data_IF_945756040648
#
_entry.id   IF_945756040648
#
_cell.length_a   1.000
_cell.length_b   1.000
_cell.length_c   1.000
_cell.angle_alpha   90.00
_cell.angle_beta   90.00
_cell.angle_gamma   90.00
#
_symmetry.space_group_name_H-M   'P 1'
#
loop_
_entity.id
_entity.type
_entity.pdbx_description
1 polymer ?
#
# COMPACT_ATOMS: atom_id res chain seq x y z
N UNK A 1 -8.04 8.14 4.03
CA UNK A 1 -7.87 7.53 5.55
C UNK A 1 -9.20 6.17 5.60
N UNK A 2 -10.22 7.07 5.04
CA UNK A 2 -11.50 5.97 5.18
C UNK A 2 -11.40 4.76 4.02
N UNK A 3 -10.92 5.02 2.88
CA UNK A 3 -11.13 4.05 1.67
C UNK A 3 -10.26 2.85 2.08
N UNK A 4 -9.07 2.69 2.57
CA UNK A 4 -8.15 1.57 3.15
C UNK A 4 -8.57 0.24 3.74
N UNK A 5 -9.76 1.27 4.64
CA UNK A 5 -10.46 -0.09 5.53
C UNK A 5 -11.59 -0.13 4.90
N UNK A 6 -12.20 0.65 4.30
CA UNK A 6 -13.41 0.32 3.83
C UNK A 6 -13.45 -1.25 2.43
N UNK A 7 -12.07 -0.68 1.94
CA UNK A 7 -11.74 -1.76 0.97
C UNK A 7 -10.90 -3.18 1.32
N UNK A 8 -10.11 -2.72 1.99
CA UNK A 8 -9.08 -3.78 2.52
C UNK A 8 -9.73 -4.75 3.33
N UNK A 9 -10.70 -4.74 4.65
CA UNK A 9 -11.23 -5.48 5.61
C UNK A 9 -12.11 -6.21 4.63
N UNK A 10 -13.12 -5.72 4.23
CA UNK A 10 -14.22 -6.89 3.31
C UNK A 10 -13.20 -7.70 2.43
N UNK A 11 -12.10 -7.26 1.83
CA UNK A 11 -11.65 -7.83 0.62
C UNK A 11 -10.69 -9.54 1.83
N UNK A 12 -10.11 -8.86 3.00
CA UNK A 12 -9.56 -9.86 4.18
C UNK A 12 -10.35 -10.66 3.98
N UNK A 13 -11.51 -10.22 4.38
CA UNK A 13 -12.57 -11.42 4.78
C UNK A 13 -12.81 -11.99 3.88
N UNK A 14 -12.88 -11.57 2.85
CA UNK A 14 -13.00 -12.98 1.34
C UNK A 14 -11.66 -13.12 1.20
N UNK A 15 -10.84 -13.20 1.44
CA UNK A 15 -9.69 -13.96 1.43
C UNK A 15 -9.47 -15.22 1.29
N UNK A 16 -10.48 -15.86 2.08
CA UNK A 16 -10.50 -17.78 2.08
C UNK A 16 -11.37 -17.76 0.83
N UNK A 17 -12.22 -17.21 0.56
CA UNK A 17 -12.86 -17.42 -1.06
C UNK A 17 -12.17 -17.25 -2.36
N UNK A 18 -11.35 -16.26 -2.21
CA UNK A 18 -10.14 -15.96 -2.80
C UNK A 18 -9.32 -17.24 -3.02
N UNK A 19 -8.65 -17.41 -1.70
CA UNK A 19 -8.02 -19.16 -1.79
C UNK A 19 -8.29 -20.59 -2.21
N UNK A 20 -9.41 -20.49 -1.96
CA UNK A 20 -10.35 -21.69 -2.32
C UNK A 20 -10.43 -21.51 -3.59
N UNK A 21 -11.08 -20.47 -4.14
CA UNK A 21 -11.11 -20.66 -5.75
C UNK A 21 -10.05 -20.58 -6.46
N UNK A 22 -8.55 -19.91 -5.93
CA UNK A 22 -7.27 -20.03 -6.66
C UNK A 22 -6.77 -21.20 -6.20
N UNK A 23 -7.33 -22.27 -5.45
CA UNK A 23 -6.62 -23.52 -5.05
C UNK A 23 -5.10 -23.49 -4.13
N UNK A 24 -4.84 -22.21 -3.48
CA UNK A 24 -4.18 -21.77 -2.71
C UNK A 24 -3.78 -22.71 -1.70
N UNK A 25 -2.24 -22.85 -1.33
CA UNK A 25 -1.75 -23.36 -0.39
C UNK A 25 -1.79 -22.65 0.99
N UNK A 26 -2.13 -23.30 2.03
CA UNK A 26 -2.53 -22.29 3.60
C UNK A 26 -0.98 -21.03 3.65
N UNK A 27 0.63 -21.43 3.22
CA UNK A 27 1.25 -20.14 3.00
C UNK A 27 1.08 -19.45 2.17
N UNK A 28 0.61 -19.17 1.35
CA UNK A 28 0.48 -18.35 -0.14
C UNK A 28 -0.78 -17.30 0.47
N UNK A 29 -1.93 -18.32 1.41
CA UNK A 29 -2.89 -17.40 1.58
C UNK A 29 -2.69 -16.71 3.06
N UNK A 30 -1.65 -16.93 3.77
CA UNK A 30 -0.87 -16.58 4.93
C UNK A 30 -0.10 -14.94 4.22
N UNK A 31 0.57 -15.34 3.05
CA UNK A 31 1.75 -14.56 2.38
C UNK A 31 0.49 -13.15 1.90
N UNK A 32 -0.66 -13.76 1.23
CA UNK A 32 -1.58 -12.81 0.71
C UNK A 32 -2.39 -11.81 1.37
N UNK A 33 -2.61 -12.45 2.40
CA UNK A 33 -3.29 -11.78 3.45
C UNK A 33 -2.52 -10.82 4.29
N UNK A 34 -1.25 -11.00 5.00
CA UNK A 34 -0.16 -10.13 5.11
C UNK A 34 -0.01 -9.19 4.45
N UNK A 35 0.40 -9.37 3.32
CA UNK A 35 0.72 -8.64 1.94
C UNK A 35 -0.75 -7.49 1.62
N UNK A 36 -1.15 -8.12 2.18
CA UNK A 36 -2.87 -7.13 2.01
C UNK A 36 -2.79 -6.26 3.01
N UNK A 37 -2.80 -6.73 4.12
CA UNK A 37 -2.71 -6.00 5.37
C UNK A 37 -1.98 -5.19 5.71
N UNK A 38 -0.57 -5.17 5.31
CA UNK A 38 0.28 -4.15 4.84
C UNK A 38 0.34 -3.28 4.15
N UNK A 39 -0.28 -3.90 2.81
CA UNK A 39 -0.04 -2.89 1.61
C UNK A 39 -0.87 -1.94 1.60
N UNK A 40 -2.31 -2.49 1.67
CA UNK A 40 -3.22 -1.19 2.08
C UNK A 40 -3.13 -0.10 2.68
N UNK A 41 -2.91 -0.11 4.11
CA UNK A 41 -2.42 1.22 4.70
C UNK A 41 -1.15 1.68 3.90
N UNK A 42 -0.62 0.86 3.81
CA UNK A 42 0.97 1.72 3.39
C UNK A 42 0.52 2.85 2.01
N UNK A 43 -0.42 2.22 0.91
CA UNK A 43 -0.48 2.49 -0.35
C UNK A 43 -1.73 3.94 -0.06
N UNK A 44 -2.82 3.54 0.87
CA UNK A 44 -3.64 4.67 1.64
C UNK A 44 -2.49 5.80 2.43
N UNK A 45 -2.00 6.00 2.76
CA UNK A 45 -1.28 6.89 3.45
C UNK A 45 -0.11 7.45 2.21
N UNK A 46 0.09 6.76 1.28
CA UNK A 46 1.15 7.48 0.02
C UNK A 46 0.12 8.52 -0.80
N UNK A 47 -1.48 8.08 -1.14
CA UNK A 47 -2.36 8.19 -1.59
C UNK A 47 -2.78 9.62 -0.99
N UNK A 48 -3.04 10.07 0.04
CA UNK A 48 -3.16 10.80 1.01
C UNK A 48 -2.21 11.84 0.98
N UNK A 49 -0.93 11.14 0.86
CA UNK A 49 0.46 12.49 0.79
C UNK A 49 -0.24 13.29 -0.86
N UNK A 50 -0.40 12.15 -2.04
CA UNK A 50 -0.42 12.24 -2.81
C UNK A 50 -2.02 14.04 -3.44
N UNK A 51 -2.98 13.33 -2.26
CA UNK A 51 -4.33 14.38 -2.13
C UNK A 51 -3.91 15.73 -1.47
N UNK A 52 -2.87 15.23 -0.44
CA UNK A 52 -2.70 16.73 0.03
C UNK A 52 -2.29 17.67 -0.67
N UNK A 53 -1.23 17.23 -1.50
CA UNK A 53 -0.28 18.28 -2.45
C UNK A 53 -1.53 18.62 -3.23
N UNK A 54 -1.98 18.13 -4.22
CA UNK A 54 -3.44 18.71 -4.74
C UNK A 54 -4.05 19.31 -4.54
N UNK A 55 -4.56 19.52 -3.66
CA UNK A 55 -5.34 20.35 -3.44
C UNK A 55 -4.95 21.68 -2.95
N UNK A 56 -3.81 21.71 -3.01
CA UNK A 56 -2.94 23.33 -3.01
C UNK A 56 -2.59 23.73 -4.21
N UNK A 57 -2.56 23.03 -5.07
CA UNK A 57 -1.89 22.95 -6.84
C UNK A 57 -3.12 23.20 -8.04
N UNK A 58 -2.98 24.35 -8.82
CA UNK A 58 -4.03 24.56 -9.54
C UNK A 58 -3.78 23.63 -10.74
N UNK A 59 -2.77 22.71 -10.69
CA UNK A 59 -2.70 21.62 -11.72
C UNK A 59 -2.28 20.17 -11.00
N UNK A 60 -2.89 20.06 -10.04
CA UNK A 60 -3.09 18.83 -9.43
C UNK A 60 -2.95 17.47 -9.57
N UNK A 61 -3.78 17.24 -10.72
CA UNK A 61 -4.70 15.92 -11.14
C UNK A 61 -2.76 15.38 -11.49
N UNK A 62 -1.54 15.82 -12.27
CA UNK A 62 -0.68 15.35 -12.79
C UNK A 62 0.46 15.07 -11.62
N UNK A 63 0.29 15.48 -11.27
CA UNK A 63 1.85 16.33 -9.94
C UNK A 63 1.16 14.76 -8.83
N UNK A 64 -0.13 14.80 -8.97
CA UNK A 64 -0.64 13.17 -8.14
C UNK A 64 -0.20 12.05 -8.82
N UNK A 65 -0.28 12.09 -10.24
CA UNK A 65 0.09 10.58 -11.13
C UNK A 65 1.54 10.32 -10.80
N UNK A 66 2.65 11.24 -11.29
CA UNK A 66 3.70 11.64 -11.35
C UNK A 66 4.16 11.34 -9.93
N UNK A 67 4.10 11.26 -8.71
CA UNK A 67 4.41 11.11 -7.68
C UNK A 67 4.12 9.87 -7.02
N UNK A 68 2.80 9.56 -7.33
CA UNK A 68 2.15 8.60 -6.47
C UNK A 68 2.38 6.98 -7.07
N UNK A 69 2.26 7.26 -8.47
CA UNK A 69 2.84 5.86 -9.38
C UNK A 69 4.44 5.64 -9.25
N UNK A 70 5.16 6.40 -8.95
CA UNK A 70 6.76 5.59 -8.53
C UNK A 70 6.85 4.77 -7.25
N UNK A 71 5.78 5.41 -6.29
CA UNK A 71 5.93 4.86 -4.89
C UNK A 71 4.77 4.08 -4.86
N UNK A 72 4.01 3.36 -5.47
CA UNK A 72 2.91 2.75 -5.78
C UNK A 72 3.55 1.19 -6.56
N UNK A 73 4.69 1.26 -7.31
CA UNK A 73 5.35 0.61 -8.14
C UNK A 73 6.33 -1.00 -6.86
N UNK A 74 6.74 -0.16 -5.96
CA UNK A 74 7.81 -0.90 -5.27
C UNK A 74 7.06 -1.32 -3.90
N UNK A 75 6.12 -1.07 -4.03
CA UNK A 75 5.00 -1.55 -2.63
C UNK A 75 3.98 -2.58 -3.56
N UNK A 76 4.05 -2.57 -4.82
CA UNK A 76 2.98 -3.78 -5.34
C UNK A 76 3.74 -4.81 -5.87
N UNK A 77 5.34 -4.69 -6.44
CA UNK A 77 6.40 -5.56 -6.60
C UNK A 77 6.49 -6.01 -5.41
N UNK A 78 6.59 -5.63 -4.33
CA UNK A 78 6.98 -6.30 -3.04
C UNK A 78 5.96 -7.24 -2.19
N UNK A 79 4.76 -6.76 -2.71
CA UNK A 79 3.43 -7.54 -2.64
C UNK A 79 3.31 -8.63 -3.28
N UNK A 80 3.84 -8.62 -4.81
CA UNK A 80 3.16 -9.76 -5.50
C UNK A 80 4.68 -10.76 -5.50
N UNK A 81 5.58 -10.34 -5.11
CA UNK A 81 7.01 -10.98 -5.01
C UNK A 81 6.94 -11.69 -3.64
N UNK A 82 6.69 -11.91 -2.91
CA UNK A 82 6.08 -12.19 -1.19
C UNK A 82 4.76 -13.16 -1.94
N UNK A 83 3.89 -13.11 -2.59
CA UNK A 83 2.69 -13.93 -3.19
C UNK A 83 3.46 -15.14 -3.60
N UNK A 84 4.35 -14.68 -4.41
CA UNK A 84 5.16 -15.81 -5.47
C UNK A 84 5.77 -16.48 -4.72
N UNK A 85 6.47 -16.35 -3.50
CA UNK A 85 7.65 -16.85 -3.29
C UNK A 85 7.16 -17.50 -2.32
N UNK A 86 5.98 -17.49 -1.32
CA UNK A 86 5.55 -18.61 -0.67
C UNK A 86 4.44 -19.29 -1.97
N UNK A 87 4.24 -19.41 -2.66
CA UNK A 87 3.85 -20.22 -3.67
C UNK A 87 4.64 -21.27 -4.04
N UNK A 88 5.69 -20.44 -4.14
CA UNK A 88 7.01 -21.58 -4.31
C UNK A 88 7.43 -22.26 -2.98
N UNK A 89 7.11 -22.03 -1.82
CA UNK A 89 7.57 -22.57 -0.57
C UNK A 89 8.62 -21.93 -0.28
N UNK A 90 9.05 -20.55 -1.04
CA UNK A 90 10.10 -20.13 -0.22
C UNK A 90 9.69 -19.10 1.10
N UNK A 91 11.17 -18.75 1.61
CA UNK A 91 10.98 -17.76 2.74
C UNK A 91 10.49 -16.22 2.24
N UNK A 92 9.07 -15.89 2.93
CA UNK A 92 9.39 -14.59 2.77
C UNK A 92 9.17 -13.38 3.95
N UNK A 93 9.76 -13.64 4.44
CA UNK A 93 10.05 -12.55 5.68
C UNK A 93 10.84 -11.14 5.48
N UNK A 94 11.98 -12.08 4.43
CA UNK A 94 12.39 -10.64 3.82
C UNK A 94 11.20 -9.54 3.45
N UNK A 95 10.91 -10.20 2.79
CA UNK A 95 9.52 -9.31 1.41
C UNK A 95 8.84 -8.72 2.85
N UNK A 96 8.12 -9.60 3.07
CA UNK A 96 7.45 -8.41 4.63
C UNK A 96 8.14 -7.64 5.42
N UNK A 97 9.23 -7.32 5.72
CA UNK A 97 10.21 -6.78 6.49
C UNK A 97 10.53 -5.43 5.25
N UNK A 98 10.53 -5.00 3.83
CA UNK A 98 10.30 -4.16 3.47
C UNK A 98 9.27 -3.76 3.25
N UNK A 99 7.79 -4.57 2.94
CA UNK A 99 6.89 -3.99 2.92
C UNK A 99 6.45 -3.19 4.55
N UNK A 100 7.04 -3.84 5.87
CA UNK A 100 6.85 -3.07 7.39
C UNK A 100 7.82 -1.69 7.75
N UNK A 101 8.63 -1.50 6.48
CA UNK A 101 9.78 -0.71 6.40
C UNK A 101 9.31 0.55 6.01
N UNK A 102 8.64 0.15 4.34
CA UNK A 102 7.69 0.78 3.61
C UNK A 102 6.60 1.65 4.45
N UNK A 103 5.96 0.76 5.04
CA UNK A 103 4.89 1.46 6.13
C UNK A 103 5.26 2.26 6.97
N UNK A 104 5.80 1.85 8.28
CA UNK A 104 6.85 2.55 8.94
C UNK A 104 7.38 4.12 8.19
N UNK A 105 7.92 4.21 7.31
CA UNK A 105 8.70 5.35 6.78
C UNK A 105 7.41 6.07 5.88
N UNK A 106 6.05 5.46 5.56
CA UNK A 106 4.82 5.95 4.76
C UNK A 106 4.31 6.46 6.57
N UNK A 107 3.85 6.44 7.56
CA UNK A 107 3.34 6.71 8.75
C UNK A 107 4.63 7.65 8.80
N UNK A 108 5.77 7.98 8.79
CA UNK A 108 6.61 8.90 9.27
C UNK A 108 6.58 10.24 9.03
N UNK A 109 6.21 9.46 7.44
CA UNK A 109 6.76 10.85 5.87
C UNK A 109 5.17 11.79 6.09
N UNK A 110 4.40 10.57 6.33
CA UNK A 110 2.57 11.42 6.07
C UNK A 110 2.28 12.86 6.48
N UNK A 111 2.84 12.99 7.91
CA UNK A 111 2.39 14.26 8.84
C UNK A 111 3.07 15.90 8.12
N UNK A 112 4.77 14.83 7.90
CA UNK A 112 5.48 16.02 7.28
C UNK A 112 4.96 16.62 5.64
N UNK A 113 4.93 15.43 4.94
CA UNK A 113 4.40 15.62 3.49
C UNK A 113 2.91 16.83 3.77
N UNK A 114 2.06 16.37 4.37
CA UNK A 114 0.87 16.99 4.42
C UNK A 114 0.97 18.23 5.05
N UNK A 115 1.79 18.32 5.67
CA UNK A 115 1.81 19.98 6.38
C UNK A 115 3.16 20.80 5.51
N UNK A 116 3.51 20.01 4.84
CA UNK A 116 4.70 21.15 3.75
C UNK A 116 3.21 21.30 2.93
N UNK A 117 2.87 20.57 2.17
CA UNK A 117 1.60 20.87 1.00
C UNK A 117 0.65 21.81 1.43
N UNK A 118 0.53 21.80 2.75
CA UNK A 118 -1.11 22.94 3.31
C UNK A 118 0.06 24.32 3.31
N UNK A 119 1.13 24.28 3.59
CA UNK A 119 1.86 25.32 3.90
C UNK A 119 2.17 26.15 2.30
N UNK A 120 2.64 25.25 0.90
CA UNK A 120 2.67 25.92 -0.16
C UNK A 120 1.25 26.32 -0.91
N UNK A 121 0.41 25.47 -0.04
CA UNK A 121 -1.03 25.53 -0.66
C UNK A 121 -1.85 26.97 -0.31
N UNK A 122 -1.10 27.43 0.86
CA UNK A 122 -2.28 28.52 1.34
C UNK A 122 -1.45 30.26 0.98
N UNK A 123 -0.27 29.91 0.25
CA UNK A 123 0.51 30.94 -0.69
C UNK A 123 0.34 31.62 -1.82
#
# INVERSE_FOLDING_TARGET
>A
MLTGLVTGLPLLILSPLVALLLSLDVNTWMAMALTLLLGTPTLSLIGAIGVALTVGLRKGGVLLSLLVLPLYIPVLIFATAAIDAASMGMPIDGYLAILGAMLAGSITLAPFATAAALRVSVH
#
